data_IF_100656573236
#
_entry.id   IF_100656573236
#
_cell.length_a   1.000
_cell.length_b   1.000
_cell.length_c   1.000
_cell.angle_alpha   90.00
_cell.angle_beta   90.00
_cell.angle_gamma   90.00
#
_symmetry.space_group_name_H-M   'P 1'
#
loop_
_entity.id
_entity.type
_entity.pdbx_description
1 polymer ?
#
# COMPACT_ATOMS: atom_id res chain seq x y z
N UNK A 1 -5.55 -5.10 16.82
CA UNK A 1 -6.99 -4.91 15.90
C UNK A 1 -6.68 -3.22 15.19
N UNK A 2 -7.43 -3.39 13.90
CA UNK A 2 -7.39 -1.71 13.35
C UNK A 2 -9.02 -1.67 13.34
N UNK A 3 -9.01 -0.10 14.30
CA UNK A 3 -10.50 0.29 14.18
C UNK A 3 -10.95 1.08 13.48
N UNK A 4 -9.68 1.86 12.21
CA UNK A 4 -10.15 2.40 11.04
C UNK A 4 -10.99 1.94 10.08
N UNK A 5 -12.42 3.21 10.10
CA UNK A 5 -13.37 2.83 9.00
C UNK A 5 -12.79 4.59 7.83
N UNK A 6 -13.27 3.71 6.47
CA UNK A 6 -12.59 4.52 5.49
C UNK A 6 -13.37 4.31 4.11
N UNK A 7 -13.81 4.87 3.19
CA UNK A 7 -13.57 4.46 1.85
C UNK A 7 -12.87 4.47 1.02
N UNK A 8 -12.75 3.78 -0.36
CA UNK A 8 -11.66 3.67 -0.75
C UNK A 8 -11.23 4.74 -1.67
N UNK A 9 -12.21 5.97 -2.12
CA UNK A 9 -11.82 7.20 -2.02
C UNK A 9 -10.86 8.32 -1.17
N UNK A 10 -11.24 7.80 0.00
CA UNK A 10 -10.46 8.76 0.88
C UNK A 10 -8.85 8.22 1.48
N UNK A 11 -9.22 6.99 1.37
CA UNK A 11 -7.94 5.93 1.34
C UNK A 11 -6.33 6.23 0.18
N UNK A 12 -7.67 6.60 -0.79
CA UNK A 12 -6.80 6.69 -2.37
C UNK A 12 -5.95 8.36 -1.72
N UNK A 13 -6.91 9.52 -1.92
CA UNK A 13 -6.49 10.75 -1.54
C UNK A 13 -5.85 10.75 -0.37
N UNK A 14 -5.99 10.13 0.84
CA UNK A 14 -4.66 10.29 1.89
C UNK A 14 -3.59 9.42 1.31
N UNK A 15 -3.26 8.31 0.36
CA UNK A 15 -2.34 8.19 -0.21
C UNK A 15 -1.34 9.18 -1.12
N UNK A 16 -2.39 9.51 -2.01
CA UNK A 16 -1.61 10.57 -2.68
C UNK A 16 -0.91 11.92 -2.05
N UNK A 17 -1.66 12.15 -1.33
CA UNK A 17 -1.25 13.39 -0.31
C UNK A 17 -0.08 12.52 0.39
N UNK A 18 0.07 11.29 1.00
CA UNK A 18 1.39 10.79 1.53
C UNK A 18 2.32 11.17 0.15
N UNK A 19 2.13 9.95 -0.90
CA UNK A 19 2.79 10.19 -1.18
C UNK A 19 3.64 11.47 -2.41
N UNK A 20 2.60 12.13 -2.56
CA UNK A 20 2.97 14.04 -3.09
C UNK A 20 4.11 14.83 -2.01
N UNK A 21 3.96 14.09 -0.64
CA UNK A 21 4.50 15.12 0.19
C UNK A 21 4.06 16.25 0.85
N UNK A 22 2.67 15.87 0.89
CA UNK A 22 2.03 16.98 1.59
C UNK A 22 1.33 16.59 3.08
N UNK A 23 1.62 15.36 3.57
CA UNK A 23 1.57 15.22 4.77
C UNK A 23 2.70 14.62 5.49
N UNK A 24 3.73 14.44 4.88
CA UNK A 24 5.40 14.05 5.40
C UNK A 24 6.42 14.93 4.36
N UNK A 25 7.14 15.23 4.48
CA UNK A 25 8.31 15.59 4.44
C UNK A 25 8.80 14.25 3.33
N UNK A 26 9.25 14.20 1.89
CA UNK A 26 9.91 13.40 0.98
C UNK A 26 11.11 12.51 2.02
N UNK A 27 11.69 12.98 2.62
CA UNK A 27 13.44 12.59 3.46
C UNK A 27 12.36 11.45 4.52
N UNK A 28 11.48 11.97 4.98
CA UNK A 28 10.80 11.17 6.22
C UNK A 28 9.99 10.12 5.75
N UNK A 29 9.46 10.27 4.17
CA UNK A 29 8.89 9.15 3.39
C UNK A 29 9.78 8.31 3.17
N UNK A 30 11.13 8.62 2.47
CA UNK A 30 12.07 7.74 2.26
C UNK A 30 12.98 6.96 3.36
N UNK A 31 12.63 7.21 4.18
CA UNK A 31 13.23 6.73 5.99
C UNK A 31 12.04 6.04 6.22
N UNK A 32 10.67 6.03 6.28
CA UNK A 32 9.71 5.06 6.06
C UNK A 32 9.61 3.70 5.10
N UNK A 33 10.24 4.36 4.21
CA UNK A 33 10.39 3.18 3.20
C UNK A 33 11.65 2.82 3.04
N UNK A 34 12.39 2.65 4.11
CA UNK A 34 14.08 1.46 4.26
C UNK A 34 13.21 0.67 5.04
N UNK A 35 13.79 -0.29 4.84
CA UNK A 35 13.01 -1.92 5.14
C UNK A 35 13.92 -2.15 6.33
N UNK A 36 12.94 -2.28 7.63
CA UNK A 36 13.04 -2.78 9.13
C UNK A 36 13.21 -3.71 9.25
N UNK A 37 12.40 -4.75 8.87
CA UNK A 37 12.17 -5.90 8.62
C UNK A 37 11.35 -6.63 8.28
N UNK A 38 10.92 -8.39 7.86
CA UNK A 38 10.65 -9.12 7.35
C UNK A 38 10.07 -10.20 7.79
N UNK A 39 9.00 -10.63 7.56
CA UNK A 39 7.60 -11.82 8.18
C UNK A 39 6.46 -12.11 7.11
N UNK A 40 6.17 -12.39 7.77
CA UNK A 40 4.45 -13.29 7.20
C UNK A 40 3.45 -12.20 7.47
N UNK A 41 2.39 -12.10 6.86
CA UNK A 41 1.19 -11.04 7.14
C UNK A 41 0.26 -11.95 6.22
N UNK A 42 -0.72 -12.21 6.66
CA UNK A 42 -1.68 -13.05 6.31
C UNK A 42 -1.62 -14.25 5.22
N UNK A 43 -0.54 -15.01 5.76
CA UNK A 43 -0.02 -16.07 4.88
C UNK A 43 0.95 -15.67 4.00
N UNK A 44 1.34 -14.41 3.59
CA UNK A 44 2.15 -14.15 2.43
C UNK A 44 3.50 -13.83 2.79
N UNK A 45 4.55 -13.79 2.10
CA UNK A 45 5.93 -12.61 2.93
C UNK A 45 5.54 -10.94 2.77
N UNK A 46 5.93 -10.44 4.21
CA UNK A 46 5.83 -9.12 3.71
C UNK A 46 7.10 -8.62 4.31
N UNK A 47 7.33 -7.28 3.71
CA UNK A 47 8.31 -6.62 3.75
C UNK A 47 8.00 -5.24 4.61
N UNK A 48 8.44 -5.10 5.75
CA UNK A 48 8.23 -3.79 6.55
C UNK A 48 9.31 -2.76 6.67
N UNK A 49 8.86 -1.32 6.77
CA UNK A 49 9.14 -0.03 7.30
C UNK A 49 8.49 0.86 8.40
N UNK A 50 8.70 1.54 8.30
CA UNK A 50 8.20 2.46 9.83
C UNK A 50 6.67 2.44 9.63
N UNK A 51 6.18 1.04 10.42
CA UNK A 51 4.12 1.09 9.93
C UNK A 51 3.93 1.27 8.51
N UNK A 52 5.05 0.97 7.92
CA UNK A 52 4.39 0.63 6.22
C UNK A 52 5.05 -0.46 5.55
N UNK A 53 3.81 -1.17 4.95
CA UNK A 53 3.82 -2.33 3.96
C UNK A 53 4.68 -1.43 2.71
N UNK A 54 5.96 -2.42 2.40
CA UNK A 54 6.72 -2.11 1.20
C UNK A 54 6.48 -3.00 0.41
N UNK A 55 5.92 -2.42 -0.72
CA UNK A 55 5.81 -3.29 -2.24
C UNK A 55 6.80 -2.90 -3.16
N UNK A 56 6.40 -3.49 -4.58
CA UNK A 56 7.40 -3.19 -5.50
C UNK A 56 6.18 -2.97 -6.59
N UNK A 57 5.91 -2.03 -7.90
CA UNK A 57 5.26 -2.20 -8.62
C UNK A 57 6.91 -2.59 -10.07
N UNK A 58 6.71 -3.31 -10.62
CA UNK A 58 7.67 -3.54 -12.01
C UNK A 58 7.48 -3.17 -13.30
N UNK A 59 7.97 -2.50 -13.92
CA UNK A 59 7.32 -1.92 -15.53
C UNK A 59 8.71 -2.49 -16.11
N UNK A 60 8.37 -3.95 -16.91
CA UNK A 60 10.09 -4.33 -17.75
C UNK A 60 11.06 -4.53 -16.22
N UNK A 61 12.36 -3.57 -17.00
CA UNK A 61 13.30 -3.78 -15.71
C UNK A 61 13.56 -2.08 -14.90
N UNK A 62 12.32 -1.64 -14.73
CA UNK A 62 12.36 -0.71 -13.79
C UNK A 62 11.56 -1.01 -12.16
N UNK A 63 12.01 -0.43 -11.17
CA UNK A 63 11.29 -1.55 -9.88
C UNK A 63 10.82 0.13 -9.19
N UNK A 64 9.86 0.33 -9.17
CA UNK A 64 9.49 1.61 -8.12
C UNK A 64 9.02 0.97 -6.81
N UNK A 65 8.88 1.54 -5.95
CA UNK A 65 8.77 1.30 -4.35
C UNK A 65 7.42 1.74 -4.04
N UNK A 66 6.37 0.71 -3.62
CA UNK A 66 5.21 1.16 -3.14
C UNK A 66 5.28 1.15 -1.49
N UNK A 67 4.30 2.22 -1.06
CA UNK A 67 4.16 2.18 0.30
C UNK A 67 2.94 2.18 0.81
N UNK A 68 2.46 1.18 1.77
CA UNK A 68 1.35 1.30 1.83
C UNK A 68 0.76 0.09 2.93
N UNK A 69 -0.14 -0.17 3.09
CA UNK A 69 -0.70 -1.25 4.25
C UNK A 69 -1.77 -2.21 3.53
N UNK A 70 -1.39 -3.23 3.47
CA UNK A 70 -2.94 -4.81 3.19
C UNK A 70 -3.40 -4.87 4.46
N UNK A 71 -5.16 -4.58 4.22
CA UNK A 71 -5.89 -4.99 5.38
C UNK A 71 -6.09 -6.73 5.59
N UNK A 72 -6.69 -7.05 6.43
CA UNK A 72 -7.26 -8.71 6.90
C UNK A 72 -8.44 -8.83 5.70
N UNK A 73 -8.51 -9.14 5.08
CA UNK A 73 -10.05 -9.62 3.83
C UNK A 73 -10.34 -9.00 2.68
N UNK A 74 -8.96 -8.01 2.50
CA UNK A 74 -8.22 -7.92 1.39
C UNK A 74 -8.68 -6.40 1.18
N UNK A 75 -8.84 -5.57 1.52
CA UNK A 75 -8.73 -4.03 1.29
C UNK A 75 -7.73 -3.55 1.85
N UNK A 76 -6.58 -2.88 0.99
CA UNK A 76 -5.75 -2.25 0.13
C UNK A 76 -5.55 -0.68 0.03
N UNK A 77 -4.95 -0.35 0.86
CA UNK A 77 -3.97 1.08 0.42
C UNK A 77 -2.94 1.28 0.37
N UNK A 78 -2.11 2.04 -0.50
CA UNK A 78 -0.80 2.07 -0.85
C UNK A 78 -0.80 3.57 -2.00
N UNK A 79 0.93 4.33 -1.77
CA UNK A 79 1.06 5.03 -3.11
C UNK A 79 2.92 4.60 -3.67
N UNK A 80 2.98 5.24 -4.90
CA UNK A 80 4.28 4.75 -5.71
C UNK A 80 4.19 5.91 -6.10
N UNK A 81 5.24 6.77 -5.05
CA UNK A 81 5.63 8.03 -5.39
C UNK A 81 6.14 8.85 -6.41
N UNK A 82 7.04 7.85 -6.84
CA UNK A 82 7.61 7.85 -8.40
C UNK A 82 7.02 7.89 -9.54
N UNK A 83 5.91 7.53 -9.10
CA UNK A 83 4.47 7.62 -10.25
C UNK A 83 3.49 8.37 -10.43
N UNK A 84 3.37 8.93 -8.96
CA UNK A 84 2.21 10.15 -8.94
C UNK A 84 1.13 8.98 -8.40
N UNK A 85 1.36 8.14 -8.19
CA UNK A 85 0.03 6.83 -8.29
C UNK A 85 -0.16 6.76 -6.36
N UNK A 86 -1.63 6.64 -6.39
CA UNK A 86 -2.26 5.98 -4.86
C UNK A 86 -3.11 5.70 -5.52
N UNK A 87 -3.18 4.04 -4.60
CA UNK A 87 -4.73 3.13 -5.31
C UNK A 87 -5.43 2.97 -3.39
N UNK A 88 -6.66 3.44 -3.54
CA UNK A 88 -7.18 2.56 -2.21
C UNK A 88 -8.22 1.48 -2.61
N UNK A 89 -8.49 0.95 -2.11
CA UNK A 89 -9.53 -0.95 -2.47
C UNK A 89 -10.00 -1.08 -0.84
N UNK A 90 -11.40 -0.97 -1.16
CA UNK A 90 -12.14 -0.95 0.11
C UNK A 90 -12.92 -2.30 -0.37
N UNK A 91 -13.24 -3.42 0.71
CA UNK A 91 -14.10 -4.64 0.40
C UNK A 91 -15.31 -4.61 1.01
N UNK A 92 -16.39 -4.70 1.15
CA UNK A 92 -18.01 -4.78 1.81
C UNK A 92 -17.89 -6.34 2.29
N UNK A 93 -17.16 -7.09 1.87
CA UNK A 93 -17.12 -8.56 2.18
C UNK A 93 -15.76 -9.26 2.50
N UNK A 94 -15.20 -9.44 3.87
CA UNK A 94 -13.73 -10.18 3.82
C UNK A 94 -13.91 -11.48 2.80
N UNK A 95 -12.51 -11.83 2.59
CA UNK A 95 -11.92 -13.17 1.74
C UNK A 95 -10.67 -13.11 2.27
N UNK A 96 -10.21 -14.58 2.39
CA UNK A 96 -8.71 -14.89 2.69
C UNK A 96 -8.06 -14.96 1.24
N UNK A 97 -8.91 -14.85 0.29
CA UNK A 97 -8.48 -15.21 -1.49
C UNK A 97 -8.21 -14.18 -1.71
N UNK A 98 -8.32 -13.06 -1.53
CA UNK A 98 -8.37 -11.79 -1.56
C UNK A 98 -8.40 -11.01 -3.54
N UNK A 99 -9.56 -12.05 -4.45
CA UNK A 99 -9.27 -12.39 -5.83
C UNK A 99 -9.94 -10.60 -6.26
N UNK A 100 -10.39 -10.23 -5.72
CA UNK A 100 -10.84 -9.07 -6.42
C UNK A 100 -9.92 -7.52 -6.23
N UNK A 101 -9.24 -7.80 -5.08
CA UNK A 101 -8.14 -6.83 -5.13
C UNK A 101 -7.05 -7.49 -5.89
N UNK A 102 -6.92 -8.43 -6.12
CA UNK A 102 -5.55 -9.01 -6.69
C UNK A 102 -6.06 -8.88 -7.98
N UNK A 103 -7.53 -8.91 -9.24
CA UNK A 103 -8.24 -8.55 -10.09
C UNK A 103 -7.57 -7.47 -10.18
N UNK A 104 -7.77 -6.12 -9.47
CA UNK A 104 -7.62 -4.94 -9.65
C UNK A 104 -6.33 -4.70 -9.84
N UNK A 105 -5.36 -4.79 -9.01
CA UNK A 105 -3.99 -4.79 -9.09
C UNK A 105 -3.61 -4.97 -10.63
N UNK A 106 -3.88 -6.36 -11.21
CA UNK A 106 -3.39 -6.97 -11.88
C UNK A 106 -4.13 -5.81 -13.59
N UNK A 107 -4.76 -4.73 -13.34
CA UNK A 107 -5.09 -4.00 -14.13
C UNK A 107 -4.20 -2.23 -14.44
N UNK A 108 -3.51 -2.16 -12.84
CA UNK A 108 -2.71 -0.94 -13.27
C UNK A 108 -1.33 -1.70 -13.32
#
# INVERSE_FOLDING_TARGET
GVSAHSSAHALATFYSALGGGQLLPRAVLARAAQRASRGMFAGEEATWGLGMQIGALCEGEWRHVALGHAATGGSLGFCVPQLDLAIGITLSRLTAEKTATRRILALV
#
